data_IF_765150654143
#
_entry.id   IF_765150654143
#
_cell.length_a   1.000
_cell.length_b   1.000
_cell.length_c   1.000
_cell.angle_alpha   90.00
_cell.angle_beta   90.00
_cell.angle_gamma   90.00
#
_symmetry.space_group_name_H-M   'P 1'
#
loop_
_entity.id
_entity.type
_entity.pdbx_description
1 polymer ?
#
# COMPACT_ATOMS: atom_id res chain seq x y z
N UNK A 1 8.49 -8.10 -2.70
CA UNK A 1 7.74 -6.66 -2.15
C UNK A 1 7.10 -7.54 -1.01
N UNK A 2 6.80 -7.34 0.32
CA UNK A 2 6.34 -7.71 1.14
C UNK A 2 5.64 -6.57 2.23
N UNK A 3 4.65 -6.34 3.15
CA UNK A 3 3.81 -5.44 3.76
C UNK A 3 2.76 -6.10 4.98
N UNK A 4 3.26 -4.90 6.27
CA UNK A 4 2.35 -5.19 7.20
C UNK A 4 1.11 -4.63 7.21
N UNK A 5 0.08 -5.21 6.63
CA UNK A 5 -1.40 -4.67 6.40
C UNK A 5 -2.34 -4.41 7.36
N UNK A 6 -3.09 -3.64 7.97
CA UNK A 6 -4.25 -3.93 8.95
C UNK A 6 -5.40 -3.11 7.85
N UNK A 7 -6.22 -3.80 7.26
CA UNK A 7 -7.56 -3.29 7.05
C UNK A 7 -8.98 -3.81 8.34
N UNK A 8 -9.60 -2.79 7.99
CA UNK A 8 -10.71 -2.64 9.25
C UNK A 8 -11.93 -2.23 8.11
N UNK A 9 -12.96 -2.58 8.56
CA UNK A 9 -14.27 -2.73 7.51
C UNK A 9 -15.24 -2.19 8.70
N UNK A 10 -15.96 -0.76 8.38
CA UNK A 10 -16.79 0.00 9.09
C UNK A 10 -18.34 -0.20 8.21
N UNK A 11 -18.40 -1.51 7.77
CA UNK A 11 -20.01 -1.60 7.10
C UNK A 11 -21.03 -0.30 6.48
N UNK A 12 -20.22 -0.83 5.17
CA UNK A 12 -21.14 -0.08 3.67
C UNK A 12 -19.97 1.15 3.18
N UNK A 13 -19.25 1.65 4.22
CA UNK A 13 -18.68 3.29 3.29
C UNK A 13 -17.49 3.44 2.64
N UNK A 14 -16.29 1.92 3.19
CA UNK A 14 -15.14 1.84 3.01
C UNK A 14 -14.83 1.02 3.71
N UNK A 15 -13.48 1.22 3.57
CA UNK A 15 -12.55 0.64 5.12
C UNK A 15 -11.42 1.27 5.41
N UNK A 16 -10.87 1.05 6.79
CA UNK A 16 -9.97 1.75 7.33
C UNK A 16 -8.81 0.75 6.82
N UNK A 17 -7.33 1.47 6.16
CA UNK A 17 -6.46 1.14 5.99
C UNK A 17 -5.04 1.39 6.92
N UNK A 18 -4.26 0.60 7.40
CA UNK A 18 -3.37 1.17 7.89
C UNK A 18 -2.03 0.38 7.73
N UNK A 19 -0.60 0.49 8.39
CA UNK A 19 0.17 -0.48 8.22
C UNK A 19 1.27 0.34 7.29
N UNK A 20 2.57 -1.04 7.04
CA UNK A 20 4.00 -0.16 6.06
C UNK A 20 3.93 -1.28 5.12
N UNK A 21 3.80 -0.59 4.04
CA UNK A 21 4.88 -1.50 2.73
C UNK A 21 5.92 -1.02 2.08
N UNK A 22 6.95 -2.28 2.19
CA UNK A 22 8.51 -2.66 2.34
C UNK A 22 8.45 -3.14 0.45
N UNK A 23 9.57 -2.24 -0.28
CA UNK A 23 9.72 -3.32 -1.58
C UNK A 23 11.32 -3.25 -1.72
N UNK A 24 11.58 -4.07 -2.60
CA UNK A 24 12.69 -3.81 -2.89
C UNK A 24 12.87 -3.11 -4.31
N UNK A 25 14.27 -3.16 -4.47
CA UNK A 25 14.45 -2.17 -6.33
C UNK A 25 14.18 -3.30 -7.09
N UNK A 26 13.95 -2.55 -8.43
CA UNK A 26 13.89 -3.61 -9.78
C UNK A 26 12.21 -3.97 -9.53
N UNK A 27 11.16 -4.08 -8.62
CA UNK A 27 10.20 -4.17 -8.69
C UNK A 27 9.17 -4.46 -9.78
N UNK A 28 9.62 -3.51 -10.92
CA UNK A 28 9.08 -3.44 -11.65
C UNK A 28 10.09 -4.24 -13.05
N UNK A 29 9.25 -4.91 -13.88
CA UNK A 29 10.05 -5.61 -14.72
C UNK A 29 10.44 -5.02 -16.15
N UNK A 30 9.90 -4.06 -16.32
CA UNK A 30 9.73 -3.05 -17.32
C UNK A 30 11.56 -1.33 -17.61
N UNK A 31 11.77 -1.38 -16.16
CA UNK A 31 12.64 -0.40 -15.95
C UNK A 31 13.93 -1.13 -14.98
N UNK A 32 15.07 -0.43 -15.64
CA UNK A 32 16.08 -1.00 -14.51
C UNK A 32 15.93 0.22 -13.74
N UNK A 33 16.31 -0.39 -12.31
CA UNK A 33 16.40 0.84 -10.88
C UNK A 33 17.27 1.72 -11.09
N UNK A 34 18.40 1.39 -11.97
CA UNK A 34 19.15 2.35 -12.20
C UNK A 34 18.96 4.01 -12.83
N UNK A 35 17.63 3.46 -13.59
CA UNK A 35 17.37 4.74 -14.42
C UNK A 35 15.66 5.27 -13.24
N UNK A 36 15.43 4.44 -12.74
CA UNK A 36 13.94 5.00 -11.23
C UNK A 36 14.49 6.16 -10.91
N UNK A 37 13.44 7.33 -10.66
CA UNK A 37 13.35 8.27 -10.06
C UNK A 37 12.79 8.57 -8.79
N UNK A 38 12.48 7.83 -8.58
CA UNK A 38 11.36 6.81 -7.35
C UNK A 38 10.23 6.27 -7.53
N UNK A 39 9.23 6.25 -7.02
CA UNK A 39 8.16 5.07 -6.91
C UNK A 39 6.98 6.00 -6.49
N UNK A 40 5.64 5.85 -6.73
CA UNK A 40 4.59 5.99 -6.47
C UNK A 40 3.88 5.08 -6.10
N UNK A 41 2.99 5.61 -5.00
CA UNK A 41 2.36 4.37 -4.19
C UNK A 41 0.92 4.46 -4.12
N UNK A 42 -0.57 3.73 -5.19
CA UNK A 42 -1.42 4.19 -5.71
C UNK A 42 -2.50 3.07 -4.21
N UNK A 43 -3.11 3.39 -4.48
CA UNK A 43 -4.58 2.65 -3.99
C UNK A 43 -5.51 2.03 -5.70
N UNK A 44 -5.29 0.91 -5.44
CA UNK A 44 -6.40 0.55 -6.99
C UNK A 44 -7.65 -0.32 -6.66
N UNK A 45 -8.38 -0.81 -7.55
CA UNK A 45 -9.30 -1.47 -7.62
C UNK A 45 -9.00 -3.00 -8.42
N UNK A 46 -9.62 -3.73 -8.60
CA UNK A 46 -9.48 -5.02 -8.77
C UNK A 46 -9.45 -5.14 -10.58
N UNK A 47 -9.78 -3.67 -11.40
CA UNK A 47 -9.42 -3.89 -12.80
C UNK A 47 -7.35 -3.47 -12.16
N UNK A 48 -7.20 -2.72 -11.90
CA UNK A 48 -5.94 -2.22 -11.53
C UNK A 48 -5.68 -0.70 -11.69
N UNK A 49 -7.23 -0.06 -11.94
CA UNK A 49 -7.36 1.41 -12.28
C UNK A 49 -6.94 2.38 -10.68
N UNK A 50 -5.72 3.17 -11.18
CA UNK A 50 -5.27 4.24 -10.07
C UNK A 50 -6.39 4.87 -9.77
N UNK A 51 -6.94 4.69 -8.12
CA UNK A 51 -7.75 5.11 -7.50
C UNK A 51 -7.28 6.71 -7.04
N UNK A 52 -6.29 6.31 -5.88
CA UNK A 52 -5.81 7.67 -4.88
C UNK A 52 -4.35 6.93 -4.82
N UNK A 53 -3.50 8.55 -5.26
CA UNK A 53 -2.55 8.49 -4.72
C UNK A 53 -1.91 8.51 -3.58
N UNK A 54 -1.24 7.83 -2.81
CA UNK A 54 -1.54 7.53 -0.88
C UNK A 54 0.47 8.11 -0.99
N UNK A 55 1.00 8.41 -1.96
CA UNK A 55 2.18 9.00 -1.74
C UNK A 55 3.56 8.93 -2.77
N UNK A 56 4.49 9.31 -2.43
CA UNK A 56 5.60 9.36 -3.60
C UNK A 56 6.82 8.97 -2.70
N UNK A 57 7.58 7.70 -2.94
CA UNK A 57 9.13 7.45 -2.20
C UNK A 57 10.35 8.02 -3.22
N UNK A 58 10.83 8.55 -2.83
CA UNK A 58 11.56 9.08 -4.01
C UNK A 58 13.34 8.10 -3.82
N UNK A 59 13.73 7.59 -5.15
CA UNK A 59 14.81 6.68 -4.72
C UNK A 59 15.96 7.18 -4.02
N UNK A 60 16.19 6.13 -2.97
CA UNK A 60 17.41 5.91 -1.96
C UNK A 60 18.68 6.04 -2.98
N UNK A 61 19.68 6.76 -2.61
CA UNK A 61 21.16 6.86 -3.32
C UNK A 61 21.98 5.98 -2.52
N UNK A 62 21.70 4.84 -1.89
CA UNK A 62 22.16 4.02 -1.03
C UNK A 62 22.80 2.75 -2.26
N UNK A 63 24.22 2.55 -2.97
CA UNK A 63 24.34 1.69 -3.10
C UNK A 63 24.27 -0.11 -2.92
N UNK A 64 23.97 -0.03 -1.75
CA UNK A 64 24.15 -1.68 -0.92
C UNK A 64 22.68 -1.89 -0.56
N UNK A 65 21.85 -1.98 -1.74
CA UNK A 65 20.35 -1.93 -2.03
C UNK A 65 20.59 -3.80 -2.26
N UNK A 66 20.50 -4.25 -1.31
CA UNK A 66 20.01 -6.16 -1.26
C UNK A 66 18.69 -6.42 -2.26
N UNK A 67 19.03 -7.11 -2.93
CA UNK A 67 18.24 -8.01 -4.11
C UNK A 67 17.29 -8.85 -3.10
N UNK A 68 17.79 -9.49 -1.58
CA UNK A 68 17.23 -10.00 -0.72
C UNK A 68 15.43 -9.67 -0.46
N UNK A 69 14.66 -10.14 -0.84
CA UNK A 69 12.97 -9.95 0.61
C UNK A 69 13.51 -10.49 1.69
N UNK A 70 13.47 -9.65 2.28
CA UNK A 70 12.65 -8.48 3.18
C UNK A 70 13.67 -8.07 4.17
N UNK A 71 15.13 -7.47 3.67
CA UNK A 71 15.98 -7.16 4.72
C UNK A 71 16.55 -5.23 4.37
N UNK A 72 17.41 -5.14 5.42
CA UNK A 72 17.16 -3.97 5.76
C UNK A 72 17.29 -2.43 5.05
N UNK A 73 17.74 -3.06 3.50
CA UNK A 73 17.96 -2.04 2.33
C UNK A 73 16.94 -1.58 1.39
N UNK A 74 15.71 -1.49 1.64
CA UNK A 74 14.27 -1.08 1.18
C UNK A 74 13.86 0.05 1.37
N UNK A 75 12.99 -0.15 0.29
CA UNK A 75 12.08 1.57 0.16
C UNK A 75 10.44 0.69 1.09
N UNK A 76 10.15 2.08 1.77
CA UNK A 76 9.11 1.53 2.53
C UNK A 76 8.10 3.13 2.45
N UNK A 77 6.74 2.98 2.62
CA UNK A 77 6.03 3.95 2.51
C UNK A 77 5.00 3.33 4.04
N UNK A 78 4.49 4.30 5.02
CA UNK A 78 3.61 4.23 6.11
C UNK A 78 2.63 4.84 5.64
N UNK A 79 1.58 3.96 5.53
CA UNK A 79 0.50 4.27 5.16
C UNK A 79 -0.59 5.34 5.83
N UNK A 80 -0.04 5.51 7.29
CA UNK A 80 -1.00 6.40 8.57
C UNK A 80 -2.21 4.98 8.37
N UNK A 81 -3.19 6.16 8.87
CA UNK A 81 -4.60 5.54 8.85
C UNK A 81 -5.61 6.09 7.80
N UNK A 82 -5.78 5.68 6.63
CA UNK A 82 -6.67 6.32 5.99
C UNK A 82 -7.83 5.60 5.77
N UNK A 83 -8.72 6.01 4.95
CA UNK A 83 -10.32 5.89 4.64
C UNK A 83 -9.99 5.60 3.14
N UNK A 84 -9.99 4.32 3.25
CA UNK A 84 -9.84 3.64 1.63
C UNK A 84 -11.73 3.34 0.79
N UNK A 85 -11.67 3.29 -0.10
CA UNK A 85 -12.71 3.11 -1.08
C UNK A 85 -13.58 1.89 -0.95
N UNK A 86 -14.36 1.25 -0.86
CA UNK A 86 -15.04 0.22 -0.74
C UNK A 86 -14.54 -0.83 -1.80
N UNK A 87 -13.99 -0.68 -3.14
CA UNK A 87 -14.10 -0.88 -4.08
C UNK A 87 -12.36 -0.81 -4.20
N UNK A 88 -11.92 -0.46 -3.51
CA UNK A 88 -10.20 -0.64 -3.31
C UNK A 88 -9.56 -1.95 -3.22
N UNK A 89 -8.85 -2.60 -3.95
CA UNK A 89 -8.56 -4.04 -3.97
C UNK A 89 -7.00 -4.46 -3.41
N UNK A 90 -6.46 -3.27 -4.22
CA UNK A 90 -4.87 -3.70 -4.00
C UNK A 90 -3.95 -2.26 -3.49
N UNK A 91 -2.67 -2.52 -3.23
CA UNK A 91 -1.47 -1.55 -3.40
C UNK A 91 -0.93 -1.24 -4.96
N UNK A 92 -0.98 -0.33 -5.42
CA UNK A 92 0.29 -0.21 -6.83
C UNK A 92 1.61 -0.02 -6.15
N UNK A 93 2.45 -0.55 -6.45
CA UNK A 93 3.97 0.47 -6.73
C UNK A 93 4.11 0.85 -8.00
N UNK A 94 4.06 1.66 -8.31
CA UNK A 94 4.37 1.98 -9.72
C UNK A 94 5.91 3.03 -9.78
N UNK A 95 6.92 2.86 -10.16
CA UNK A 95 7.83 3.01 -10.53
C UNK A 95 7.71 4.28 -11.74
N UNK A 96 8.41 5.38 -11.81
CA UNK A 96 8.46 6.42 -12.42
C UNK A 96 10.17 7.28 -12.57
N UNK A 97 10.16 7.74 -13.74
CA UNK A 97 11.26 8.69 -14.35
C UNK A 97 10.43 9.91 -15.31
N UNK A 98 11.52 11.04 -14.47
CA UNK A 98 10.79 12.58 -14.88
C UNK A 98 9.07 12.08 -14.81
N UNK A 99 8.24 12.50 -15.77
CA UNK A 99 6.63 12.05 -15.86
C UNK A 99 6.46 10.86 -16.15
N UNK A 100 6.53 10.04 -16.52
CA UNK A 100 6.66 8.91 -17.21
C UNK A 100 6.41 7.62 -16.18
N UNK A 101 5.42 7.26 -16.03
CA UNK A 101 5.32 6.10 -14.98
C UNK A 101 5.52 4.41 -15.58
N UNK A 102 5.64 3.93 -15.35
CA UNK A 102 5.83 2.64 -15.48
C UNK A 102 4.95 1.45 -14.86
N UNK A 103 5.36 -0.10 -15.70
CA UNK A 103 4.29 -0.99 -14.99
C UNK A 103 4.13 -1.21 -13.04
N UNK A 104 3.44 -1.21 -13.00
CA UNK A 104 2.92 -1.27 -11.76
C UNK A 104 3.59 -2.83 -11.06
N UNK A 105 3.90 -3.04 -9.41
CA UNK A 105 3.87 -4.26 -8.85
C UNK A 105 2.78 -3.92 -7.81
N UNK A 106 2.13 -4.82 -7.65
CA UNK A 106 0.66 -4.98 -7.30
C UNK A 106 0.84 -5.54 -5.44
N UNK A 107 0.20 -5.47 -4.44
CA UNK A 107 0.01 -6.20 -3.59
C UNK A 107 -1.67 -5.94 -2.81
N UNK A 108 -1.98 -7.32 -3.56
CA UNK A 108 -3.40 -7.55 -2.79
C UNK A 108 -3.90 -7.03 -1.39
N UNK A 109 -5.26 -6.44 -0.69
CA UNK A 109 -5.51 -6.56 0.57
C UNK A 109 -6.38 -7.58 0.59
N UNK A 110 -5.66 -8.40 1.50
CA UNK A 110 -6.22 -10.26 1.53
C UNK A 110 -6.70 -10.19 2.66
N UNK A 111 -6.53 -9.44 3.87
CA UNK A 111 -7.46 -9.58 5.23
C UNK A 111 -8.26 -8.26 5.51
N UNK A 112 -9.46 -8.34 5.60
CA UNK A 112 -10.51 -6.94 5.91
C UNK A 112 -10.80 -8.27 7.08
N UNK A 113 -10.80 -7.21 8.49
CA UNK A 113 -11.41 -7.40 9.74
C UNK A 113 -12.75 -6.67 9.96
N UNK A 114 -13.58 -7.22 10.16
CA UNK A 114 -15.31 -6.45 10.64
C UNK A 114 -15.14 -6.07 11.47
N UNK A 115 -15.26 -4.50 12.02
CA UNK A 115 -15.23 -3.70 13.36
C UNK A 115 -16.61 -4.10 13.68
N UNK A 116 -17.09 -5.27 14.39
CA UNK A 116 -18.24 -5.13 15.23
C UNK A 116 -18.29 -4.42 16.33
N UNK A 117 -19.11 -3.31 16.19
CA UNK A 117 -19.60 -2.29 17.46
C UNK A 117 -20.50 -3.42 18.32
N UNK A 118 -19.90 -3.25 18.89
CA UNK A 118 -20.36 -3.79 20.83
C UNK A 118 -21.16 -2.54 21.06
N UNK A 119 -22.56 -2.26 20.61
CA UNK A 119 -23.33 -1.45 21.56
C UNK A 119 -23.86 -2.27 22.88
N UNK A 120 -22.86 -1.97 24.36
CA UNK A 120 -23.26 -2.62 25.18
C UNK A 120 -24.24 -1.87 25.99
N UNK A 121 -25.83 -2.04 25.73
CA UNK A 121 -26.71 -1.63 26.19
C UNK A 121 -27.00 -1.91 27.86
N UNK A 122 -26.36 -0.60 28.64
CA UNK A 122 -26.70 -1.37 30.21
C UNK A 122 -27.87 -1.01 30.59
N UNK A 123 -28.78 -2.06 30.83
CA UNK A 123 -30.54 -1.82 31.50
C UNK A 123 -30.63 -1.78 32.89
N UNK A 124 -29.99 -0.95 33.43
CA UNK A 124 -30.42 -0.27 35.13
C UNK A 124 -31.95 -0.84 35.12
N UNK A 125 -31.77 -1.81 35.98
CA UNK A 125 -33.03 -2.33 36.72
C UNK A 125 -33.21 -1.14 37.67
N UNK A 126 -34.82 -0.62 38.65
CA UNK A 126 -34.59 0.00 39.38
C UNK A 126 -34.93 -0.92 40.68
#
# INVERSE_FOLDING_TARGET
>A
MCATLYAQDWGRSGFSLSGEVRWGPGISCEIEESLVDGYQVWLVNDCGEQMVLLGTVAKQQDPQLSANCCDESWYSFYLGLLTAPSDAASIAIVPFRGSQLYLPSFLPITQRTIATSTTTTTIASN
#
